data_IF_990034895578
#
_entry.id   IF_990034895578
#
_cell.length_a   1.000
_cell.length_b   1.000
_cell.length_c   1.000
_cell.angle_alpha   90.00
_cell.angle_beta   90.00
_cell.angle_gamma   90.00
#
_symmetry.space_group_name_H-M   'P 1'
#
loop_
_entity.id
_entity.type
_entity.pdbx_description
1 polymer ?
#
# COMPACT_ATOMS: atom_id res chain seq x y z
N UNK A 1 -27.44 22.97 -8.44
CA UNK A 1 -26.42 21.96 -8.94
C UNK A 1 -26.36 20.44 -8.24
N UNK A 2 -26.75 20.24 -7.01
CA UNK A 2 -27.17 18.75 -6.06
C UNK A 2 -28.16 18.24 -6.58
N UNK A 3 -29.01 18.94 -6.92
CA UNK A 3 -30.29 18.32 -7.15
C UNK A 3 -30.27 17.25 -8.50
N UNK A 4 -29.42 17.94 -9.75
CA UNK A 4 -29.17 17.21 -11.37
C UNK A 4 -28.22 16.86 -11.15
N UNK A 5 -27.40 15.93 -10.00
CA UNK A 5 -26.55 15.09 -10.02
C UNK A 5 -27.16 13.88 -9.20
N UNK A 6 -27.75 14.52 -8.04
CA UNK A 6 -28.47 13.18 -7.26
C UNK A 6 -29.55 12.37 -8.51
N UNK A 7 -30.16 13.39 -9.06
CA UNK A 7 -30.90 12.72 -10.33
C UNK A 7 -30.35 12.02 -11.19
N UNK A 8 -29.41 12.06 -11.61
CA UNK A 8 -28.27 11.75 -12.82
C UNK A 8 -27.87 9.96 -12.09
N UNK A 9 -27.25 10.66 -10.68
CA UNK A 9 -26.92 9.29 -10.18
C UNK A 9 -28.08 8.07 -9.96
N UNK A 10 -29.10 8.69 -9.57
CA UNK A 10 -30.12 7.69 -9.52
C UNK A 10 -30.16 6.90 -10.96
N UNK A 11 -30.73 7.78 -12.17
CA UNK A 11 -30.89 7.36 -13.21
C UNK A 11 -30.06 6.68 -13.76
N UNK A 12 -28.21 6.63 -14.01
CA UNK A 12 -27.62 5.61 -13.96
C UNK A 12 -27.27 4.21 -13.42
N UNK A 13 -27.55 4.62 -12.29
CA UNK A 13 -28.00 3.58 -11.39
C UNK A 13 -28.61 2.19 -11.92
N UNK A 14 -30.15 2.93 -11.67
CA UNK A 14 -30.99 2.56 -12.72
C UNK A 14 -30.52 1.15 -14.14
N UNK A 15 -30.36 2.42 -14.75
CA UNK A 15 -29.91 2.40 -16.02
C UNK A 15 -28.73 0.99 -16.57
N UNK A 16 -27.51 1.15 -15.63
CA UNK A 16 -26.22 0.75 -15.95
C UNK A 16 -25.82 0.41 -14.61
N UNK A 17 -25.59 -0.20 -13.83
CA UNK A 17 -25.47 -0.40 -12.45
C UNK A 17 -23.99 -1.15 -12.38
N UNK A 18 -23.97 -1.57 -13.62
CA UNK A 18 -22.19 -2.50 -13.70
C UNK A 18 -21.73 -1.27 -13.60
N UNK A 19 -21.55 -0.19 -14.50
CA UNK A 19 -20.43 0.93 -14.77
C UNK A 19 -20.61 1.53 -13.59
N UNK A 20 -21.46 2.06 -13.35
CA UNK A 20 -21.84 2.82 -12.00
C UNK A 20 -20.49 1.98 -10.81
N UNK A 21 -20.88 0.70 -10.42
CA UNK A 21 -20.30 -0.03 -9.61
C UNK A 21 -18.96 -0.18 -10.06
N UNK A 22 -18.59 -0.25 -10.91
CA UNK A 22 -16.66 -0.58 -11.70
C UNK A 22 -16.19 1.02 -11.27
N UNK A 23 -16.77 1.92 -11.73
CA UNK A 23 -16.31 3.43 -11.65
C UNK A 23 -15.89 3.53 -10.00
N UNK A 24 -17.17 3.35 -9.07
CA UNK A 24 -17.05 3.41 -7.51
C UNK A 24 -16.04 2.64 -6.96
N UNK A 25 -15.73 0.99 -7.14
CA UNK A 25 -14.61 0.41 -6.69
C UNK A 25 -13.54 0.83 -6.99
N UNK A 26 -13.44 0.95 -8.73
CA UNK A 26 -11.88 1.65 -9.15
C UNK A 26 -11.78 3.03 -8.75
N UNK A 27 -12.58 3.76 -8.34
CA UNK A 27 -12.26 5.29 -7.77
C UNK A 27 -12.05 4.99 -6.01
N UNK A 28 -12.87 4.08 -5.44
CA UNK A 28 -12.01 3.48 -3.98
C UNK A 28 -11.10 3.22 -4.07
N UNK A 29 -10.50 2.30 -4.80
CA UNK A 29 -9.32 1.44 -4.83
C UNK A 29 -8.11 2.29 -4.98
N UNK A 30 -8.40 3.75 -5.63
CA UNK A 30 -7.48 4.60 -6.07
C UNK A 30 -7.14 5.66 -5.10
N UNK A 31 -8.10 5.65 -4.15
CA UNK A 31 -7.84 6.73 -2.87
C UNK A 31 -7.73 5.92 -1.67
N UNK A 32 -8.23 5.11 -1.31
CA UNK A 32 -8.20 4.39 -0.49
C UNK A 32 -6.68 4.02 0.45
N UNK A 33 -5.66 3.09 -0.88
CA UNK A 33 -4.87 3.51 0.10
C UNK A 33 -3.82 4.62 0.76
N UNK A 34 -3.96 5.65 -0.01
CA UNK A 34 -3.49 6.82 0.79
C UNK A 34 -4.13 7.50 1.96
N UNK A 35 -5.72 7.18 2.00
CA UNK A 35 -6.22 7.81 3.48
C UNK A 35 -5.92 6.25 4.71
N UNK A 36 -5.67 5.36 4.26
CA UNK A 36 -5.56 3.90 4.81
C UNK A 36 -4.12 4.33 5.37
N UNK A 37 -3.86 4.10 7.22
CA UNK A 37 -2.99 4.28 7.94
C UNK A 37 -2.02 2.81 7.86
N UNK A 38 -2.82 1.78 7.22
CA UNK A 38 -2.79 0.61 7.57
C UNK A 38 -1.63 -0.09 6.11
N UNK A 39 -1.61 1.08 5.29
CA UNK A 39 -0.72 0.85 3.81
C UNK A 39 0.86 0.48 4.04
N UNK A 40 1.37 1.42 5.13
CA UNK A 40 2.58 1.66 5.82
C UNK A 40 3.12 -0.03 6.44
N UNK A 41 2.18 -0.28 6.85
CA UNK A 41 2.45 -1.76 7.41
C UNK A 41 2.52 -2.98 6.56
N UNK A 42 1.49 -2.60 5.37
CA UNK A 42 2.17 -3.45 4.02
C UNK A 42 3.69 -3.60 3.05
N UNK A 43 3.46 -2.42 3.34
CA UNK A 43 5.16 -2.37 2.76
C UNK A 43 6.24 -2.38 3.96
N UNK A 44 6.36 -2.36 5.03
CA UNK A 44 6.91 -3.09 6.36
C UNK A 44 6.92 -4.74 6.72
N UNK A 45 5.69 -5.38 5.92
CA UNK A 45 5.51 -6.70 5.84
C UNK A 45 6.75 -7.25 4.48
N UNK A 46 6.83 -6.33 3.80
CA UNK A 46 7.36 -6.98 2.65
C UNK A 46 8.55 -6.50 2.53
N UNK A 47 9.27 -5.87 3.76
CA UNK A 47 10.54 -5.63 3.81
C UNK A 47 11.04 -6.55 4.49
N UNK A 48 10.38 -6.92 5.88
CA UNK A 48 10.92 -7.61 6.50
C UNK A 48 10.89 -9.52 6.11
N UNK A 49 10.65 -9.76 5.35
CA UNK A 49 10.34 -10.78 4.62
C UNK A 49 11.65 -10.98 3.90
N UNK A 50 13.09 -11.64 4.33
CA UNK A 50 13.76 -11.87 3.45
C UNK A 50 13.51 -13.05 2.37
N UNK A 51 13.67 -12.69 1.11
CA UNK A 51 14.28 -13.57 -0.07
C UNK A 51 15.57 -13.90 -0.23
N UNK A 52 16.37 -12.88 -0.15
CA UNK A 52 17.50 -13.45 -0.21
C UNK A 52 18.55 -13.42 1.07
N UNK A 53 19.55 -14.57 1.06
CA UNK A 53 20.28 -14.74 1.94
C UNK A 53 20.81 -13.32 2.22
N UNK A 54 20.88 -12.53 3.54
CA UNK A 54 21.59 -11.71 4.19
C UNK A 54 23.05 -11.58 3.78
N UNK A 55 23.47 -11.42 2.90
CA UNK A 55 24.85 -12.10 2.08
C UNK A 55 26.02 -10.72 3.11
N UNK A 56 27.06 -11.45 3.70
CA UNK A 56 28.00 -10.83 4.40
C UNK A 56 28.62 -9.47 3.46
N UNK A 57 28.33 -8.29 3.48
CA UNK A 57 29.01 -7.14 2.87
C UNK A 57 30.55 -6.57 3.44
N UNK A 58 31.43 -6.66 2.85
CA UNK A 58 33.07 -6.47 3.41
C UNK A 58 32.97 -5.09 4.36
N UNK A 59 32.03 -4.74 4.20
CA UNK A 59 31.94 -3.22 4.78
C UNK A 59 31.48 -3.28 6.63
N UNK A 60 30.64 -4.31 6.53
CA UNK A 60 30.19 -5.31 7.81
C UNK A 60 31.47 -5.98 8.94
N UNK A 61 32.09 -6.21 7.94
CA UNK A 61 34.10 -6.45 8.48
C UNK A 61 34.66 -5.19 9.49
N UNK A 62 34.20 -4.11 9.03
CA UNK A 62 34.39 -3.21 10.04
C UNK A 62 34.20 -2.65 11.28
N UNK A 63 35.26 -2.96 11.90
CA UNK A 63 34.61 -2.86 13.74
C UNK A 63 33.78 -1.71 14.15
N UNK A 64 34.09 -0.72 13.70
CA UNK A 64 33.47 0.58 13.92
C UNK A 64 32.49 1.29 13.04
N UNK A 65 32.31 0.80 11.85
CA UNK A 65 31.66 1.41 11.01
C UNK A 65 29.82 1.29 11.03
N UNK A 66 29.71 0.10 12.16
CA UNK A 66 28.19 0.10 12.27
C UNK A 66 28.06 -0.54 13.80
N UNK A 67 27.75 0.99 14.66
CA UNK A 67 27.74 0.39 16.50
C UNK A 67 26.37 -0.07 16.54
N UNK A 68 25.35 -0.12 15.99
CA UNK A 68 23.94 -0.46 16.16
C UNK A 68 23.98 -1.76 15.40
N UNK A 69 24.60 -2.20 14.73
CA UNK A 69 24.77 -3.95 14.39
C UNK A 69 24.27 -4.87 15.51
N UNK A 70 23.66 -5.90 15.66
CA UNK A 70 23.80 -7.09 16.87
C UNK A 70 25.08 -7.64 16.33
N UNK A 71 25.96 -7.77 17.76
CA UNK A 71 27.07 -9.07 17.21
C UNK A 71 26.54 -10.27 16.87
N UNK A 72 26.91 -10.87 15.72
CA UNK A 72 26.38 -12.41 14.95
C UNK A 72 25.93 -12.93 16.01
N UNK A 73 25.23 -13.43 16.66
CA UNK A 73 24.60 -14.43 16.99
C UNK A 73 24.17 -16.02 16.92
N UNK A 74 24.82 -16.32 15.89
CA UNK A 74 24.51 -18.25 15.34
C UNK A 74 25.47 -18.82 14.95
#
# INVERSE_FOLDING_TARGET
>A
MTTRIAAFLKNVWAKEPVLVASFTTGGLAVILPTLSPYTKYSLMINQATPYNYPGRGPSLMEPNKYPRLPPLFF
#
